data_IF_288815708508
#
_entry.id   IF_288815708508
#
_cell.length_a   1.000
_cell.length_b   1.000
_cell.length_c   1.000
_cell.angle_alpha   90.00
_cell.angle_beta   90.00
_cell.angle_gamma   90.00
#
_symmetry.space_group_name_H-M   'P 1'
#
loop_
_entity.id
_entity.type
_entity.pdbx_description
1 polymer ?
#
# COMPACT_ATOMS: atom_id res chain seq x y z
N UNK A 1 -9.47 17.71 0.37
CA UNK A 1 -8.60 16.47 0.44
C UNK A 1 -8.82 15.84 -0.69
N UNK A 2 -7.65 15.79 -2.04
CA UNK A 2 -7.62 14.77 -2.98
C UNK A 2 -7.97 13.51 -2.65
N UNK A 3 -8.58 12.81 -3.67
CA UNK A 3 -8.72 11.16 -2.92
C UNK A 3 -7.36 10.37 -3.77
N UNK A 4 -7.22 9.34 -3.42
CA UNK A 4 -6.14 8.62 -3.76
C UNK A 4 -7.05 7.11 -3.87
N UNK A 5 -6.50 6.49 -5.07
CA UNK A 5 -6.75 5.38 -5.55
C UNK A 5 -5.30 4.51 -5.79
N UNK A 6 -5.84 2.82 -5.42
CA UNK A 6 -4.87 2.08 -5.90
C UNK A 6 -5.17 1.55 -7.26
N UNK A 7 -4.18 0.68 -7.39
CA UNK A 7 -4.26 -0.20 -9.27
C UNK A 7 -5.72 -0.75 -9.76
N UNK A 8 -6.93 -0.77 -8.95
CA UNK A 8 -8.11 -1.27 -9.19
C UNK A 8 -8.81 -0.25 -8.87
N UNK A 9 -8.81 1.06 -8.66
CA UNK A 9 -9.67 1.92 -8.96
C UNK A 9 -10.28 2.12 -7.81
N UNK A 10 -9.69 1.50 -6.68
CA UNK A 10 -10.71 1.30 -5.17
C UNK A 10 -9.72 2.53 -4.62
N UNK A 11 -10.92 3.02 -3.91
CA UNK A 11 -10.11 4.91 -3.06
C UNK A 11 -9.50 4.01 -1.75
N UNK A 12 -8.34 4.67 -1.47
CA UNK A 12 -7.34 4.25 -0.29
C UNK A 12 -7.64 5.35 0.86
N UNK A 13 -7.20 4.94 1.99
CA UNK A 13 -6.99 6.15 3.10
C UNK A 13 -6.05 5.37 4.05
N UNK A 14 -5.44 6.27 4.83
CA UNK A 14 -4.82 6.04 6.42
C UNK A 14 -5.45 5.26 7.13
N UNK A 15 -4.46 4.23 7.24
CA UNK A 15 -5.49 2.64 8.30
C UNK A 15 -5.92 2.15 7.37
N UNK A 16 -6.23 1.92 5.97
CA UNK A 16 -6.56 0.56 5.25
C UNK A 16 -5.70 -0.25 5.56
N UNK A 17 -5.91 -1.47 4.97
CA UNK A 17 -5.07 -2.59 5.13
C UNK A 17 -4.66 -2.79 2.98
N UNK A 18 -3.65 -2.97 2.66
CA UNK A 18 -3.38 -3.49 1.31
C UNK A 18 -2.25 -4.44 1.62
N UNK A 19 -2.53 -4.89 -0.11
CA UNK A 19 -1.18 -5.80 -0.24
C UNK A 19 0.02 -4.97 -1.59
N UNK A 20 1.08 -5.10 -1.09
CA UNK A 20 2.39 -4.62 -2.14
C UNK A 20 3.09 -5.52 -2.29
N UNK A 21 3.72 -5.37 -3.61
CA UNK A 21 4.30 -6.63 -3.88
C UNK A 21 6.08 -6.16 -3.81
N UNK A 22 6.86 -6.17 -2.74
CA UNK A 22 8.07 -5.92 -2.51
C UNK A 22 9.10 -6.52 -3.54
N UNK A 23 9.86 -5.57 -4.40
CA UNK A 23 10.92 -6.87 -5.19
C UNK A 23 12.16 -6.73 -4.41
N UNK A 24 12.43 -6.09 -3.25
CA UNK A 24 13.52 -6.96 -2.42
C UNK A 24 13.35 -8.45 -1.70
N UNK A 25 11.88 -8.68 -1.58
CA UNK A 25 11.61 -9.63 -0.43
C UNK A 25 10.70 -10.91 -1.86
N UNK A 26 11.63 -12.14 -1.45
CA UNK A 26 11.29 -13.13 -2.69
C UNK A 26 9.92 -12.96 -3.31
N UNK A 27 9.42 -12.83 -4.18
CA UNK A 27 7.85 -12.80 -5.31
C UNK A 27 6.69 -13.20 -4.80
N UNK A 28 6.82 -13.80 -3.86
CA UNK A 28 6.11 -15.27 -3.05
C UNK A 28 4.99 -14.42 -2.06
N UNK A 29 5.53 -13.70 -1.28
CA UNK A 29 4.47 -13.40 -0.36
C UNK A 29 3.60 -12.59 -0.64
N UNK A 30 3.05 -12.30 -1.33
CA UNK A 30 1.51 -12.04 -1.71
C UNK A 30 0.83 -11.92 -0.36
N UNK A 31 1.23 -12.76 0.72
CA UNK A 31 0.07 -12.80 1.87
C UNK A 31 0.20 -11.55 2.56
N UNK A 32 1.44 -10.61 2.60
CA UNK A 32 1.79 -10.04 3.34
C UNK A 32 0.63 -8.71 3.38
N UNK A 33 0.37 -8.33 4.53
CA UNK A 33 -0.78 -6.97 4.37
C UNK A 33 0.34 -6.16 5.22
N UNK A 34 -0.26 -4.49 4.68
CA UNK A 34 0.71 -3.20 5.19
C UNK A 34 -0.91 -2.65 5.54
N UNK A 35 -0.18 -1.49 6.22
CA UNK A 35 -1.25 -0.63 6.53
C UNK A 35 -0.41 0.85 6.30
N UNK A 36 -1.46 1.71 5.66
CA UNK A 36 -1.23 2.37 5.10
C UNK A 36 -1.35 3.73 6.43
N UNK A 37 0.11 4.29 6.78
CA UNK A 37 0.14 5.07 7.50
C UNK A 37 -0.18 7.01 7.44
N UNK A 38 0.27 7.05 5.83
CA UNK A 38 0.50 8.58 5.45
C UNK A 38 0.08 8.65 3.46
N UNK A 39 -0.51 9.39 3.42
CA UNK A 39 -0.66 9.76 1.97
C UNK A 39 0.39 11.44 1.70
N UNK A 40 1.14 10.87 0.89
CA UNK A 40 1.17 12.38 0.25
C UNK A 40 1.12 12.33 -1.32
N UNK A 41 0.02 13.37 -2.13
CA UNK A 41 -0.23 13.24 -3.64
C UNK A 41 -0.43 11.79 -3.75
N UNK A 42 0.47 11.75 -5.14
CA UNK A 42 0.77 10.05 -5.21
C UNK A 42 1.87 8.95 -4.54
N UNK A 43 2.45 9.43 -3.54
CA UNK A 43 3.24 8.63 -3.07
C UNK A 43 2.53 8.14 -1.53
N UNK A 44 2.56 6.79 -1.21
CA UNK A 44 1.57 6.31 -0.11
C UNK A 44 2.64 5.28 1.21
N UNK A 45 3.46 5.88 1.95
CA UNK A 45 3.40 5.43 3.32
C UNK A 45 2.95 4.28 4.35
N UNK A 46 3.95 2.68 3.45
CA UNK A 46 3.16 1.67 4.39
C UNK A 46 3.88 0.65 5.37
N UNK A 47 3.40 0.18 6.61
CA UNK A 47 3.85 -0.52 7.14
C UNK A 47 3.39 -1.64 7.80
N UNK A 48 4.41 -2.63 8.24
CA UNK A 48 3.61 -4.06 9.41
C UNK A 48 4.23 -3.88 10.42
N UNK A 49 4.67 -5.04 11.12
CA UNK A 49 5.62 -5.54 12.22
C UNK A 49 6.79 -5.12 11.96
N UNK A 50 6.96 -5.98 10.80
CA UNK A 50 9.13 -5.77 10.31
C UNK A 50 9.27 -4.92 9.82
N UNK A 51 8.52 -4.30 8.86
CA UNK A 51 9.13 -2.78 7.87
C UNK A 51 8.18 -2.00 7.67
N UNK A 52 8.90 -0.90 6.97
CA UNK A 52 7.77 0.23 6.75
C UNK A 52 8.99 0.44 5.06
N UNK A 53 7.79 0.69 4.05
CA UNK A 53 8.23 0.90 2.75
C UNK A 53 7.49 2.76 1.90
N UNK A 54 7.96 3.06 0.72
CA UNK A 54 7.30 4.20 0.05
C UNK A 54 6.94 3.42 -0.88
N UNK A 55 5.90 3.40 -1.43
CA UNK A 55 5.37 3.41 -2.50
C UNK A 55 4.35 4.00 -3.52
N UNK A 56 3.62 3.94 -4.82
CA UNK A 56 3.38 4.39 -5.54
C UNK A 56 1.75 3.80 -5.05
N UNK A 57 0.65 4.81 -5.22
CA UNK A 57 -1.04 4.21 -4.56
C UNK A 57 -0.91 2.75 -6.33
N UNK A 58 -0.33 3.39 -7.08
CA UNK A 58 -1.30 2.38 -8.45
C UNK A 58 -0.43 1.08 -8.23
N UNK A 59 0.62 0.85 -7.43
CA UNK A 59 1.32 -0.18 -6.76
C UNK A 59 0.54 -1.03 -5.68
N UNK A 60 -0.49 -0.67 -4.99
CA UNK A 60 -1.18 -1.10 -4.21
C UNK A 60 -2.34 -1.74 -4.57
N UNK A 61 -2.97 -2.68 -3.89
CA UNK A 61 -4.26 -3.51 -3.95
C UNK A 61 -4.93 -3.91 -2.36
N UNK A 62 -5.84 -2.97 -2.30
CA UNK A 62 -6.87 -2.87 -1.04
C UNK A 62 -7.30 -3.84 -0.73
N UNK A 63 -6.88 -4.43 0.50
CA UNK A 63 -7.54 -5.63 1.17
C UNK A 63 -9.26 -5.37 2.03
N UNK A 64 -10.20 -6.41 1.31
CA UNK A 64 -11.51 -6.14 1.64
C UNK A 64 -11.45 -7.04 3.56
#
# INVERSE_FOLDING_TARGET
MEKTFDGNNVEIKVGDKVIWYDPAIDARDLSRVWTIDKITDEIVYISDDFSESEVFANELLKKH
#
